data_IF_677265201949
#
_entry.id   IF_677265201949
#
_cell.length_a   1.000
_cell.length_b   1.000
_cell.length_c   1.000
_cell.angle_alpha   90.00
_cell.angle_beta   90.00
_cell.angle_gamma   90.00
#
_symmetry.space_group_name_H-M   'P 1'
#
loop_
_entity.id
_entity.type
_entity.pdbx_description
1 polymer ?
#
# COMPACT_ATOMS: atom_id res chain seq x y z
N UNK A 1 1.23 -9.61 5.51
CA UNK A 1 1.26 -8.95 4.71
C UNK A 1 -0.61 -8.30 5.94
N UNK A 2 -0.95 -8.79 6.85
CA UNK A 2 -2.20 -8.57 6.95
C UNK A 2 -2.10 -7.74 8.49
N UNK A 3 -1.24 -6.60 8.24
CA UNK A 3 -0.61 -5.99 9.70
C UNK A 3 -1.52 -4.58 10.34
N UNK A 4 -2.61 -4.47 9.63
CA UNK A 4 -4.11 -3.91 10.01
C UNK A 4 -5.06 -4.43 9.99
N UNK A 5 -5.52 -5.65 9.85
CA UNK A 5 -6.81 -5.77 9.48
C UNK A 5 -7.23 -5.65 7.86
N UNK A 6 -6.70 -4.99 7.10
CA UNK A 6 -6.70 -4.67 5.15
C UNK A 6 -6.51 -5.94 4.70
N UNK A 7 -6.99 -6.70 4.07
CA UNK A 7 -6.73 -7.40 2.83
C UNK A 7 -6.36 -6.63 1.55
N UNK A 8 -5.49 -7.34 1.20
CA UNK A 8 -5.18 -6.70 -0.06
C UNK A 8 -6.48 -6.39 -1.19
N UNK A 9 -7.24 -7.19 -1.65
CA UNK A 9 -8.50 -6.89 -1.70
C UNK A 9 -8.96 -5.34 -1.37
N UNK A 10 -9.23 -5.32 -0.02
CA UNK A 10 -9.91 -4.10 0.37
C UNK A 10 -8.73 -2.62 -0.28
N UNK A 11 -7.24 -3.16 -0.05
CA UNK A 11 -6.82 -1.79 0.07
C UNK A 11 -6.78 -1.44 -1.72
N UNK A 12 -6.27 -2.34 -2.53
CA UNK A 12 -6.72 -2.39 -3.46
C UNK A 12 -8.13 -1.26 -4.36
N UNK A 13 -9.07 -1.75 -3.59
CA UNK A 13 -10.90 -1.57 -4.00
C UNK A 13 -10.14 -0.01 -3.74
N UNK A 14 -9.68 0.83 -2.38
CA UNK A 14 -9.79 1.91 -1.51
C UNK A 14 -8.87 3.07 -2.72
N UNK A 15 -7.71 1.88 -3.36
CA UNK A 15 -7.10 2.64 -4.09
C UNK A 15 -7.35 2.74 -5.37
N UNK A 16 -8.56 2.13 -5.46
CA UNK A 16 -9.01 2.21 -7.21
C UNK A 16 -8.42 1.68 -8.12
N UNK A 17 -7.28 0.20 -8.07
CA UNK A 17 -6.72 -0.50 -9.31
C UNK A 17 -7.08 -1.60 -8.58
N UNK A 18 -6.58 -2.44 -9.30
CA UNK A 18 -6.87 -3.81 -9.43
C UNK A 18 -5.65 -4.55 -8.40
N UNK A 19 -6.18 -5.70 -7.51
CA UNK A 19 -5.19 -6.41 -6.68
C UNK A 19 -4.29 -7.22 -7.45
N UNK A 20 -3.75 -7.61 -8.69
CA UNK A 20 -2.68 -7.86 -9.01
C UNK A 20 -1.90 -6.53 -9.30
N UNK A 21 -2.57 -5.08 -9.74
CA UNK A 21 -1.82 -3.75 -10.13
C UNK A 21 -1.10 -3.71 -8.68
N UNK A 22 -1.65 -3.79 -7.60
CA UNK A 22 -1.22 -3.56 -6.29
C UNK A 22 0.08 -4.67 -6.18
N UNK A 23 -0.79 -5.69 -6.14
CA UNK A 23 0.43 -6.96 -5.43
C UNK A 23 1.93 -6.35 -6.40
N UNK A 24 1.92 -6.17 -8.06
CA UNK A 24 2.88 -5.71 -8.64
C UNK A 24 3.52 -4.41 -8.06
N UNK A 25 2.90 -3.85 -7.87
CA UNK A 25 3.28 -2.01 -7.29
C UNK A 25 4.10 -2.40 -5.92
N UNK A 26 3.74 -3.09 -4.73
CA UNK A 26 4.01 -3.78 -3.73
C UNK A 26 5.79 -4.79 -3.67
N UNK A 27 5.19 -5.50 -5.05
CA UNK A 27 6.53 -6.24 -5.36
C UNK A 27 7.64 -5.34 -6.29
N UNK A 28 7.35 -4.49 -6.36
CA UNK A 28 8.26 -3.48 -7.49
C UNK A 28 8.83 -2.26 -6.37
N UNK A 29 7.90 -1.59 -5.39
CA UNK A 29 8.06 -1.21 -4.15
C UNK A 29 7.83 0.37 -5.30
N UNK A 30 6.86 -0.08 -6.24
CA UNK A 30 6.72 1.56 -6.98
C UNK A 30 4.91 1.75 -6.93
N UNK A 31 5.11 2.93 -6.16
CA UNK A 31 3.91 3.72 -6.04
C UNK A 31 4.12 5.15 -6.35
N UNK A 32 3.11 5.69 -6.71
CA UNK A 32 2.71 7.74 -6.95
C UNK A 32 2.69 7.97 -5.63
N UNK A 33 2.64 9.54 -5.35
CA UNK A 33 2.99 9.90 -3.89
C UNK A 33 1.63 10.17 -2.92
N UNK A 34 0.31 10.03 -4.69
CA UNK A 34 -1.53 9.81 -3.90
C UNK A 34 -1.35 8.67 -3.12
N UNK A 35 -0.62 7.37 -4.08
CA UNK A 35 -0.77 6.30 -3.62
C UNK A 35 -0.29 5.92 -2.63
N UNK A 36 1.08 6.27 -2.21
CA UNK A 36 1.83 6.08 -0.94
C UNK A 36 1.18 6.70 0.03
N UNK A 37 0.48 7.86 -0.02
CA UNK A 37 -0.23 9.00 0.95
C UNK A 37 -1.42 8.10 1.34
N UNK A 38 -2.55 7.68 0.73
CA UNK A 38 -3.34 6.75 0.89
C UNK A 38 -3.29 5.46 1.40
N UNK A 39 -1.99 4.90 1.08
CA UNK A 39 -2.17 3.38 2.27
C UNK A 39 -1.05 3.90 3.05
N UNK A 40 -0.52 5.01 3.49
CA UNK A 40 -0.35 5.08 5.04
C UNK A 40 -1.29 5.98 5.66
N UNK A 41 -2.30 6.63 5.29
CA UNK A 41 -3.41 7.04 5.93
C UNK A 41 -4.28 5.45 6.15
N UNK A 42 -4.65 4.46 5.23
CA UNK A 42 -5.53 3.63 5.20
C UNK A 42 -4.91 2.23 6.18
N UNK A 43 -3.33 2.56 5.97
CA UNK A 43 -2.80 1.30 7.12
C UNK A 43 -2.36 1.83 8.64
N UNK A 44 -2.53 3.17 9.06
CA UNK A 44 -2.14 3.70 10.23
C UNK A 44 -0.78 3.13 10.05
N UNK A 45 0.38 3.19 9.17
CA UNK A 45 1.61 2.86 9.10
C UNK A 45 2.46 4.06 10.34
N UNK A 46 2.53 4.35 11.12
CA UNK A 46 3.49 4.95 11.67
C UNK A 46 4.81 5.65 11.31
N UNK A 47 4.81 4.31 10.32
CA UNK A 47 6.18 4.82 10.01
C UNK A 47 6.52 3.88 8.33
N UNK A 48 6.11 5.15 7.49
CA UNK A 48 5.54 4.97 6.43
C UNK A 48 6.73 4.77 5.57
N UNK A 49 8.42 5.59 5.81
CA UNK A 49 9.74 4.83 5.52
C UNK A 49 9.88 3.75 5.43
N UNK A 50 9.80 2.82 6.71
CA UNK A 50 10.26 1.24 7.09
C UNK A 50 9.49 0.82 5.78
N UNK A 51 8.26 1.03 5.47
CA UNK A 51 7.51 0.04 4.56
C UNK A 51 7.92 0.38 3.03
N UNK A 52 8.12 2.13 2.45
CA UNK A 52 8.07 2.37 0.89
C UNK A 52 9.78 2.60 0.76
N UNK A 53 10.55 3.11 2.00
CA UNK A 53 12.29 3.27 1.71
C UNK A 53 12.62 2.54 2.43
N UNK A 54 12.39 1.74 2.99
CA UNK A 54 13.51 1.07 3.54
C UNK A 54 14.62 0.21 2.59
N UNK A 55 15.76 0.57 3.24
CA UNK A 55 16.94 0.17 2.35
C UNK A 55 16.81 -1.51 2.18
#
# INVERSE_FOLDING_TARGET
MVKAGYTQKMLAQELGISEQTLTRKLKKRVFGTDEASKIVELLSIDNPQAVFFGR
#
